data_IF_185652344747
#
_entry.id   IF_185652344747
#
_cell.length_a   1.000
_cell.length_b   1.000
_cell.length_c   1.000
_cell.angle_alpha   90.00
_cell.angle_beta   90.00
_cell.angle_gamma   90.00
#
_symmetry.space_group_name_H-M   'P 1'
#
loop_
_entity.id
_entity.type
_entity.pdbx_description
1 polymer ?
#
# COMPACT_ATOMS: atom_id res chain seq x y z
N UNK A 1 -53.38 12.83 44.76
CA UNK A 1 -51.73 13.08 44.68
C UNK A 1 -51.30 12.22 43.98
N UNK A 2 -51.01 12.50 42.81
CA UNK A 2 -50.20 11.90 41.58
C UNK A 2 -48.58 12.22 41.60
N UNK A 3 -48.01 11.11 42.30
CA UNK A 3 -46.40 11.16 42.57
C UNK A 3 -45.82 10.86 41.31
N UNK A 4 -44.84 11.80 40.75
CA UNK A 4 -44.53 11.72 39.31
C UNK A 4 -42.87 10.83 39.53
N UNK A 5 -42.50 9.78 38.84
CA UNK A 5 -41.66 8.66 39.09
C UNK A 5 -40.97 9.52 37.84
N UNK A 6 -39.29 10.27 38.28
CA UNK A 6 -38.97 10.54 37.19
C UNK A 6 -37.98 9.00 37.30
N UNK A 7 -37.79 8.32 36.21
CA UNK A 7 -36.91 7.51 35.73
C UNK A 7 -35.43 8.46 34.81
N UNK A 8 -34.27 8.33 36.12
CA UNK A 8 -33.24 9.16 35.35
C UNK A 8 -32.76 7.60 34.51
N UNK A 9 -33.03 7.66 33.13
CA UNK A 9 -31.52 6.77 32.48
C UNK A 9 -30.50 7.15 32.16
N UNK A 10 -29.55 6.72 32.94
CA UNK A 10 -28.60 6.90 32.90
C UNK A 10 -27.50 5.95 32.11
N UNK A 11 -27.46 7.02 30.75
CA UNK A 11 -26.66 6.83 29.62
C UNK A 11 -25.21 6.47 29.82
N UNK A 12 -24.68 5.13 30.28
CA UNK A 12 -23.49 5.13 30.21
C UNK A 12 -22.78 4.58 28.76
N UNK A 13 -22.67 6.13 28.10
CA UNK A 13 -21.85 6.28 27.10
C UNK A 13 -20.42 5.37 27.54
N UNK A 14 -20.02 4.53 26.73
CA UNK A 14 -19.00 3.45 27.13
C UNK A 14 -18.65 4.13 26.34
N UNK A 15 -17.08 5.01 26.46
CA UNK A 15 -15.86 5.78 25.68
C UNK A 15 -14.99 4.06 25.89
N UNK A 16 -15.09 3.73 24.47
CA UNK A 16 -14.21 2.25 23.85
C UNK A 16 -12.91 3.49 23.69
N UNK A 17 -12.16 3.62 24.73
CA UNK A 17 -11.19 4.41 24.30
C UNK A 17 -10.01 3.41 23.19
N UNK A 18 -9.94 3.29 21.97
CA UNK A 18 -9.22 2.84 21.51
C UNK A 18 -7.82 2.98 22.10
N UNK A 19 -7.25 1.66 22.15
CA UNK A 19 -6.08 1.91 22.95
C UNK A 19 -4.94 2.07 21.64
N UNK A 20 -3.68 2.70 21.85
CA UNK A 20 -2.78 2.68 20.63
C UNK A 20 -2.42 1.52 20.63
N UNK A 21 -2.33 0.80 19.38
CA UNK A 21 -1.78 -0.42 18.50
C UNK A 21 -0.51 -0.84 19.40
N UNK A 22 -0.71 -2.04 20.43
CA UNK A 22 0.33 -2.43 21.41
C UNK A 22 2.12 -2.47 20.01
N UNK A 23 2.69 -1.40 20.53
CA UNK A 23 4.41 -1.70 19.93
C UNK A 23 4.89 -2.11 21.30
N UNK A 24 5.88 -3.00 20.85
CA UNK A 24 7.11 -3.05 21.76
C UNK A 24 8.55 -2.26 21.25
N UNK A 25 8.75 -1.60 22.26
CA UNK A 25 9.81 -0.65 22.13
C UNK A 25 11.37 -1.49 21.55
N UNK A 26 11.96 -1.04 21.25
CA UNK A 26 13.11 -1.81 20.60
C UNK A 26 14.40 -0.86 20.72
N UNK A 27 15.48 -1.34 21.14
CA UNK A 27 16.68 -0.92 20.27
C UNK A 27 16.93 -0.74 18.97
N UNK A 28 16.98 0.64 18.44
CA UNK A 28 16.89 1.33 17.03
C UNK A 28 18.07 -0.05 16.27
N UNK A 29 18.24 -0.27 16.35
CA UNK A 29 19.40 -1.76 15.85
C UNK A 29 19.37 -2.84 15.78
N UNK A 30 17.89 -3.23 16.64
CA UNK A 30 17.36 -4.80 16.64
C UNK A 30 16.32 -4.86 15.63
N UNK A 31 16.95 -5.15 14.39
CA UNK A 31 16.21 -5.40 13.40
C UNK A 31 14.91 -6.55 13.22
N UNK A 32 15.14 -7.16 14.40
CA UNK A 32 14.30 -8.53 14.72
C UNK A 32 13.37 -7.99 15.45
N UNK A 33 13.29 -7.40 15.99
CA UNK A 33 12.07 -6.18 16.86
C UNK A 33 11.43 -5.67 16.00
N UNK A 34 11.99 -4.84 15.56
CA UNK A 34 11.51 -4.15 14.37
C UNK A 34 10.57 -4.33 13.39
N UNK A 35 11.39 -5.18 12.95
CA UNK A 35 10.63 -6.34 12.27
C UNK A 35 9.03 -7.22 12.45
N UNK A 36 9.31 -7.56 13.82
CA UNK A 36 8.32 -8.54 14.64
C UNK A 36 7.36 -7.19 14.77
N UNK A 37 7.75 -6.40 14.75
CA UNK A 37 6.49 -4.80 15.33
C UNK A 37 5.90 -4.71 13.99
N UNK A 38 6.76 -4.50 12.87
CA UNK A 38 5.58 -4.27 11.70
C UNK A 38 5.00 -5.81 11.34
N UNK A 39 5.18 -6.96 11.02
CA UNK A 39 4.77 -8.18 11.61
C UNK A 39 3.17 -7.89 11.74
N UNK A 40 3.16 -7.89 12.89
CA UNK A 40 1.96 -7.19 13.93
C UNK A 40 0.61 -6.03 13.58
N UNK A 41 1.94 -4.79 13.16
CA UNK A 41 1.43 -3.87 12.66
C UNK A 41 0.79 -3.71 11.56
N UNK A 42 1.14 -4.49 10.12
CA UNK A 42 0.34 -4.49 9.28
C UNK A 42 -0.92 -4.40 8.96
N UNK A 43 -1.76 -5.28 9.68
CA UNK A 43 -2.94 -5.37 9.46
C UNK A 43 -3.76 -4.52 10.51
N UNK A 44 -3.30 -4.39 11.04
CA UNK A 44 -3.88 -2.86 11.97
C UNK A 44 -3.67 -1.90 11.36
N UNK A 45 -2.87 -1.76 10.41
CA UNK A 45 -2.64 0.22 9.76
C UNK A 45 -3.29 -0.58 8.36
N UNK A 46 -3.80 -1.52 7.84
CA UNK A 46 -4.71 -1.98 6.87
C UNK A 46 -5.94 -1.23 6.99
N UNK A 47 -6.51 -1.86 8.16
CA UNK A 47 -8.18 -1.66 8.87
C UNK A 47 -8.19 -0.16 9.34
N UNK A 48 -6.83 0.50 9.47
CA UNK A 48 -7.08 2.40 9.43
C UNK A 48 -7.36 2.25 11.20
N UNK A 49 -6.71 3.16 11.56
CA UNK A 49 -6.43 3.78 12.88
C UNK A 49 -6.81 5.28 13.40
N UNK A 50 -8.13 5.63 12.73
CA UNK A 50 -8.81 6.53 12.94
C UNK A 50 -8.07 7.44 14.27
N UNK A 51 -7.98 7.19 15.36
CA UNK A 51 -7.18 8.07 16.52
C UNK A 51 -5.92 8.66 16.01
N UNK A 52 -5.26 7.81 15.18
CA UNK A 52 -3.92 8.81 14.54
C UNK A 52 -3.86 8.85 13.42
N UNK A 53 -5.19 9.20 12.85
CA UNK A 53 -5.09 9.78 11.28
C UNK A 53 -5.16 8.80 10.43
N UNK A 54 -4.65 7.43 10.70
CA UNK A 54 -4.54 6.42 9.38
C UNK A 54 -5.61 5.79 9.18
N UNK A 55 -5.71 6.38 7.68
CA UNK A 55 -7.25 5.67 6.88
C UNK A 55 -7.30 4.18 6.30
N UNK A 56 -8.13 3.32 6.19
CA UNK A 56 -8.37 2.58 5.18
C UNK A 56 -7.11 2.14 4.11
N UNK A 57 -6.52 1.23 4.13
CA UNK A 57 -5.61 0.66 2.93
C UNK A 57 -5.52 -0.51 2.13
N UNK A 58 -6.89 -1.34 2.89
CA UNK A 58 -7.64 -2.87 2.64
C UNK A 58 -9.04 -2.81 2.39
N UNK A 59 -9.24 -2.72 1.30
CA UNK A 59 -9.08 -2.10 0.45
C UNK A 59 -8.38 -0.62 -0.08
N UNK A 60 -8.29 -0.79 -0.92
CA UNK A 60 -7.15 0.58 -0.95
C UNK A 60 -8.16 1.39 -2.68
N UNK A 61 -8.65 2.44 -3.21
CA UNK A 61 -9.19 2.26 -4.44
C UNK A 61 -8.27 4.09 -4.65
N UNK A 62 -8.42 4.12 -5.46
CA UNK A 62 -8.06 5.40 -6.97
C UNK A 62 -9.09 5.35 -8.01
N UNK A 63 -9.53 7.09 -7.92
CA UNK A 63 -10.15 7.31 -8.60
C UNK A 63 -9.85 7.48 -9.87
N UNK A 64 -8.50 7.82 -10.57
CA UNK A 64 -7.60 7.95 -11.61
C UNK A 64 -6.39 7.96 -11.43
N UNK A 65 -5.28 7.19 -11.93
CA UNK A 65 -3.69 6.91 -12.10
C UNK A 65 -3.77 6.91 -13.62
N UNK A 66 -2.81 8.05 -13.73
CA UNK A 66 -1.81 8.01 -14.92
C UNK A 66 -0.90 7.55 -14.78
N UNK A 67 -0.76 6.59 -16.00
CA UNK A 67 0.91 5.42 -15.73
C UNK A 67 0.97 5.36 -17.32
N UNK A 68 1.24 6.72 -17.83
CA UNK A 68 1.28 6.83 -19.20
C UNK A 68 2.75 6.66 -19.14
N UNK A 69 3.40 6.28 -20.32
CA UNK A 69 4.68 6.68 -20.36
C UNK A 69 5.22 6.92 -22.27
N UNK A 70 6.52 7.42 -22.64
CA UNK A 70 6.74 7.88 -24.00
C UNK A 70 6.04 7.08 -24.85
N UNK A 71 5.36 5.87 -24.79
CA UNK A 71 5.16 5.21 -25.93
C UNK A 71 4.44 4.36 -25.96
N UNK A 72 3.63 4.83 -24.72
CA UNK A 72 2.48 4.34 -24.25
C UNK A 72 1.52 5.34 -23.49
N UNK A 73 -0.07 5.16 -23.77
CA UNK A 73 -0.80 6.28 -22.71
C UNK A 73 -1.42 5.00 -22.40
N UNK A 74 -1.28 5.17 -21.00
CA UNK A 74 -1.70 4.22 -20.30
C UNK A 74 -2.58 4.57 -18.90
N UNK A 75 -4.08 4.98 -19.35
CA UNK A 75 -5.25 5.94 -17.88
C UNK A 75 -5.74 4.38 -16.99
N UNK A 76 -5.54 4.62 -15.87
CA UNK A 76 -6.66 3.97 -14.96
C UNK A 76 -7.45 4.68 -14.09
N UNK A 77 -8.61 4.26 -13.72
CA UNK A 77 -9.75 4.60 -13.50
C UNK A 77 -10.44 3.52 -12.34
N UNK A 78 -11.01 4.14 -11.45
CA UNK A 78 -11.49 3.68 -10.18
C UNK A 78 -10.78 2.02 -10.15
N UNK A 79 -9.58 1.97 -9.69
CA UNK A 79 -8.65 0.95 -9.48
C UNK A 79 -8.78 1.15 -7.93
N UNK A 80 -8.94 -0.49 -7.22
CA UNK A 80 -9.14 -1.38 -6.69
C UNK A 80 -7.78 -2.18 -6.24
N UNK A 81 -7.38 -1.89 -4.85
CA UNK A 81 -6.00 -3.19 -4.58
C UNK A 81 -6.82 -3.20 -3.16
N UNK A 82 -6.27 -4.74 -3.03
CA UNK A 82 -6.71 -5.37 -2.16
C UNK A 82 -5.60 -6.52 -1.64
N UNK A 83 -5.49 -6.46 -0.46
CA UNK A 83 -4.06 -7.96 0.19
C UNK A 83 -3.03 -7.19 0.48
N UNK A 84 -3.45 -6.00 1.06
CA UNK A 84 -2.25 -5.25 1.71
C UNK A 84 -2.02 -5.78 3.07
N UNK A 85 -3.21 -5.74 3.60
CA UNK A 85 -3.60 -6.25 4.96
C UNK A 85 -2.75 -7.85 5.04
N UNK A 86 -2.52 -8.76 4.58
CA UNK A 86 -2.00 -10.11 4.47
C UNK A 86 -0.36 -9.73 3.96
N UNK A 87 0.30 -8.36 3.54
CA UNK A 87 1.64 -8.12 3.26
C UNK A 87 2.36 -8.93 4.94
N UNK A 88 3.35 -9.33 4.17
CA UNK A 88 4.58 -9.79 5.02
C UNK A 88 5.94 -8.98 5.12
N UNK A 89 6.00 -8.42 6.29
CA UNK A 89 7.31 -7.82 7.20
C UNK A 89 8.19 -8.93 6.41
N UNK A 90 9.27 -8.80 5.77
CA UNK A 90 10.44 -9.78 5.58
C UNK A 90 11.42 -9.15 6.22
N UNK A 91 11.62 -7.93 6.43
CA UNK A 91 12.83 -7.06 7.12
C UNK A 91 12.10 -5.64 7.08
N UNK A 92 12.51 -5.19 8.28
CA UNK A 92 12.86 -3.58 8.61
C UNK A 92 13.36 -3.11 9.61
N UNK A 93 14.12 -2.65 9.12
CA UNK A 93 15.85 -2.19 10.12
C UNK A 93 16.16 -0.66 9.37
N UNK A 94 16.61 -0.21 11.01
CA UNK A 94 17.20 1.24 10.79
C UNK A 94 18.68 1.33 10.38
N UNK A 95 19.12 2.21 9.51
CA UNK A 95 20.56 2.21 9.38
C UNK A 95 21.15 3.74 10.95
N UNK A 96 21.89 2.62 11.25
CA UNK A 96 23.03 3.61 12.33
C UNK A 96 23.74 5.19 11.62
N UNK A 97 24.02 5.47 10.07
CA UNK A 97 24.46 6.24 10.12
C UNK A 97 23.89 7.40 9.23
N UNK A 98 22.24 6.70 9.12
CA UNK A 98 21.53 7.91 8.58
C UNK A 98 20.34 7.27 9.16
N UNK A 99 19.38 8.11 9.75
CA UNK A 99 18.06 7.74 10.24
C UNK A 99 16.94 7.42 8.58
N UNK A 100 17.37 6.50 7.94
CA UNK A 100 16.79 5.89 7.07
C UNK A 100 16.15 4.45 7.79
N UNK A 101 14.98 4.10 7.27
CA UNK A 101 14.15 2.66 7.24
C UNK A 101 14.50 2.11 6.00
N UNK A 102 15.23 0.99 6.02
CA UNK A 102 14.99 -0.20 4.96
C UNK A 102 13.74 -0.91 4.89
N UNK A 103 13.12 -1.16 4.21
CA UNK A 103 11.90 -2.01 4.73
C UNK A 103 11.78 -2.96 3.49
N UNK A 104 11.50 -4.13 3.69
CA UNK A 104 11.08 -5.34 2.50
C UNK A 104 9.62 -5.99 2.69
N UNK A 105 8.81 -5.94 1.96
CA UNK A 105 7.49 -6.68 2.12
C UNK A 105 7.53 -7.77 1.18
N UNK A 106 6.71 -8.70 1.73
CA UNK A 106 6.01 -9.67 0.47
C UNK A 106 4.61 -10.15 0.40
N UNK A 107 3.98 -9.72 -0.74
CA UNK A 107 2.58 -9.09 -0.64
C UNK A 107 2.20 -10.26 -1.44
N UNK A 108 0.30 -10.73 -1.79
CA UNK A 108 -0.50 -11.47 -2.50
C UNK A 108 -1.46 -10.47 -2.91
N UNK A 109 -1.27 -9.50 -4.25
CA UNK A 109 -1.92 -8.50 -4.11
C UNK A 109 -3.25 -8.74 -5.51
N UNK A 110 -4.82 -8.81 -4.99
CA UNK A 110 -5.99 -8.02 -6.20
C UNK A 110 -5.86 -6.77 -6.57
N UNK A 111 -5.84 -6.42 -8.03
CA UNK A 111 -5.66 -5.20 -8.74
C UNK A 111 -6.98 -5.19 -9.90
N UNK A 112 -7.78 -4.37 -9.35
CA UNK A 112 -9.08 -4.32 -10.38
C UNK A 112 -9.38 -2.96 -10.53
N UNK A 113 -10.06 -3.16 -11.89
CA UNK A 113 -10.17 -1.34 -12.17
C UNK A 113 -10.63 -1.07 -13.71
N UNK A 114 -10.83 -0.10 -14.44
CA UNK A 114 -10.92 0.62 -15.77
C UNK A 114 -9.55 0.91 -15.98
N UNK A 115 -9.68 0.60 -17.37
CA UNK A 115 -8.24 0.72 -17.95
C UNK A 115 -8.73 2.09 -19.51
N UNK A 116 -7.74 2.76 -19.99
CA UNK A 116 -7.34 3.17 -21.54
C UNK A 116 -6.09 2.68 -21.41
N UNK A 117 -5.74 2.30 -22.77
CA UNK A 117 -4.61 2.60 -23.29
C UNK A 117 -4.54 2.63 -24.76
N UNK A 118 -3.23 3.31 -25.10
CA UNK A 118 -3.36 3.09 -26.48
C UNK A 118 -1.60 3.47 -27.15
N UNK A 119 -0.87 2.00 -27.56
CA UNK A 119 0.50 2.68 -28.17
C UNK A 119 1.19 1.25 -28.26
N UNK A 120 2.19 1.09 -27.40
CA UNK A 120 3.01 -0.29 -27.25
C UNK A 120 3.78 -0.63 -25.90
N UNK A 121 3.63 -1.91 -25.91
CA UNK A 121 4.26 -3.03 -24.68
C UNK A 121 4.61 -3.66 -25.42
N UNK A 122 5.83 -3.97 -24.74
CA UNK A 122 7.14 -4.91 -25.49
C UNK A 122 7.01 -4.18 -26.66
N UNK A 123 6.90 -5.05 -27.40
CA UNK A 123 7.27 -4.67 -29.33
C UNK A 123 5.58 -5.07 -29.74
N UNK A 124 4.41 -5.05 -29.14
CA UNK A 124 2.81 -4.96 -29.76
C UNK A 124 2.57 -3.88 -29.34
N UNK A 125 1.83 -3.44 -30.55
CA UNK A 125 1.10 -2.09 -30.71
C UNK A 125 -0.32 -2.60 -30.01
N UNK A 126 -0.81 -2.23 -29.28
CA UNK A 126 -1.93 -1.99 -28.62
C UNK A 126 -2.96 -1.39 -28.36
N UNK A 127 -4.18 -1.12 -28.50
CA UNK A 127 -5.15 -0.14 -28.25
C UNK A 127 -6.34 -0.91 -27.38
N UNK A 128 -6.60 0.07 -26.46
CA UNK A 128 -8.03 -0.96 -25.41
C UNK A 128 -8.74 0.27 -24.40
N UNK A 129 -10.01 -0.81 -24.27
CA UNK A 129 -10.68 0.19 -23.52
C UNK A 129 -11.55 -0.58 -22.80
N UNK A 130 -11.57 -1.02 -21.47
CA UNK A 130 -12.32 -2.12 -20.22
C UNK A 130 -11.77 -2.00 -18.97
N UNK A 131 -12.02 -3.54 -18.54
CA UNK A 131 -11.80 -3.88 -17.56
C UNK A 131 -10.44 -4.52 -17.39
N UNK A 132 -9.29 -4.18 -16.16
CA UNK A 132 -8.28 -4.51 -16.00
C UNK A 132 -8.23 -5.80 -14.42
N UNK A 133 -7.96 -6.87 -14.41
CA UNK A 133 -7.94 -7.72 -13.85
C UNK A 133 -6.28 -8.47 -13.22
N UNK A 134 -6.09 -8.20 -12.26
CA UNK A 134 -4.55 -8.61 -12.27
C UNK A 134 -4.19 -9.36 -10.51
N UNK A 135 -3.52 -10.32 -10.71
CA UNK A 135 -3.21 -11.11 -9.48
C UNK A 135 -1.71 -11.37 -9.43
N UNK A 136 -1.35 -10.85 -8.61
CA UNK A 136 0.12 -11.02 -8.29
C UNK A 136 0.25 -11.78 -6.71
N UNK A 137 0.87 -13.22 -6.67
CA UNK A 137 0.67 -14.22 -6.00
C UNK A 137 1.66 -14.14 -5.10
N UNK A 138 2.60 -13.01 -5.60
CA UNK A 138 3.93 -12.97 -4.33
C UNK A 138 4.99 -11.52 -5.16
N UNK A 139 4.32 -10.14 -4.81
CA UNK A 139 5.56 -8.98 -5.11
C UNK A 139 6.00 -9.08 -3.85
N UNK A 140 7.24 -8.88 -3.77
CA UNK A 140 7.92 -8.75 -3.01
C UNK A 140 8.36 -6.71 -3.58
N UNK A 141 8.03 -6.05 -2.32
CA UNK A 141 8.17 -4.21 -2.46
C UNK A 141 9.59 -4.40 -1.27
N UNK A 142 10.43 -3.40 -1.80
CA UNK A 142 11.55 -2.95 -1.14
C UNK A 142 11.79 -1.49 -0.91
N UNK A 143 11.71 -0.68 -0.07
CA UNK A 143 11.48 0.69 -0.33
C UNK A 143 12.73 1.34 1.20
N UNK A 144 13.26 2.16 0.42
CA UNK A 144 14.34 3.11 1.45
C UNK A 144 14.15 4.68 1.60
N UNK A 145 13.61 4.75 3.45
CA UNK A 145 12.87 5.70 3.66
C UNK A 145 13.93 6.50 4.28
N UNK A 146 14.00 7.50 3.56
CA UNK A 146 14.63 8.98 4.47
C UNK A 146 13.82 9.37 5.26
N UNK A 147 14.27 9.21 6.92
CA UNK A 147 13.58 9.60 7.67
C UNK A 147 14.05 10.88 8.46
N UNK A 148 13.71 11.70 9.28
CA UNK A 148 13.75 12.84 10.06
C UNK A 148 13.12 12.82 11.23
N UNK A 149 13.78 13.26 12.27
CA UNK A 149 13.23 13.31 13.92
C UNK A 149 12.69 15.04 14.15
N UNK A 150 11.70 15.24 14.34
CA UNK A 150 11.03 16.47 14.79
C UNK A 150 10.60 16.52 16.20
N UNK A 151 11.04 17.44 16.68
CA UNK A 151 11.09 18.25 18.09
C UNK A 151 9.36 19.02 18.52
N UNK A 152 8.31 18.28 19.19
CA UNK A 152 7.22 19.14 19.75
C UNK A 152 7.14 18.85 20.56
N UNK A 153 6.54 19.96 21.69
CA UNK A 153 6.59 20.00 23.35
C UNK A 153 7.69 19.25 24.28
N UNK A 154 8.68 19.33 23.51
CA UNK A 154 9.84 18.07 24.26
C UNK A 154 10.02 16.91 24.08
N UNK A 155 9.18 16.30 22.97
CA UNK A 155 9.09 15.05 22.52
C UNK A 155 9.62 15.04 20.91
N UNK A 156 10.16 13.66 20.78
CA UNK A 156 10.45 13.82 19.29
C UNK A 156 9.71 12.53 18.74
N UNK A 157 9.52 12.64 17.87
CA UNK A 157 8.68 12.68 16.99
C UNK A 157 9.41 11.71 15.44
N UNK A 158 8.93 10.89 14.65
CA UNK A 158 8.98 10.34 13.19
C UNK A 158 8.79 11.23 12.03
N UNK A 159 9.63 11.74 11.17
CA UNK A 159 8.55 11.65 10.01
C UNK A 159 9.32 11.28 8.54
N UNK A 160 9.17 10.46 7.92
CA UNK A 160 9.50 9.88 6.30
C UNK A 160 9.39 11.10 5.64
N UNK A 161 10.73 11.58 5.28
CA UNK A 161 10.66 12.86 4.09
C UNK A 161 10.92 12.53 2.53
N UNK A 162 11.12 11.36 2.77
CA UNK A 162 11.41 10.86 1.27
C UNK A 162 11.47 9.19 1.34
N UNK A 163 11.27 8.75 -0.05
CA UNK A 163 11.39 7.48 -0.22
C UNK A 163 11.85 7.20 -1.37
N UNK A 164 12.91 5.87 -1.82
CA UNK A 164 13.00 5.16 -2.76
C UNK A 164 12.28 3.72 -3.33
N UNK A 165 11.52 3.22 -4.21
CA UNK A 165 10.79 1.65 -3.59
C UNK A 165 11.79 1.05 -5.35
N UNK A 166 11.64 -0.47 -5.00
CA UNK A 166 11.33 -0.89 -6.28
C UNK A 166 10.75 -2.27 -5.79
N UNK A 167 10.01 -2.87 -7.19
CA UNK A 167 9.03 -4.55 -6.63
C UNK A 167 10.26 -5.18 -7.51
N UNK A 168 9.61 -6.77 -7.47
CA UNK A 168 10.16 -7.70 -8.01
C UNK A 168 8.69 -8.98 -7.61
N UNK A 169 8.63 -9.93 -8.74
CA UNK A 169 7.55 -10.61 -8.66
C UNK A 169 8.48 -11.94 -8.98
N UNK A 170 7.82 -13.07 -7.91
CA UNK A 170 8.61 -13.65 -7.45
C UNK A 170 7.53 -14.94 -7.82
N UNK A 171 6.29 -14.98 -8.23
CA UNK A 171 5.55 -15.76 -8.85
C UNK A 171 4.89 -15.93 -9.75
N UNK A 172 4.44 -16.33 -10.98
CA UNK A 172 3.99 -15.95 -11.97
C UNK A 172 2.87 -15.33 -11.50
N UNK A 173 2.45 -14.22 -12.38
CA UNK A 173 1.34 -12.80 -11.96
C UNK A 173 0.15 -13.42 -12.86
N UNK A 174 -1.02 -13.03 -12.75
CA UNK A 174 -2.41 -13.22 -13.62
C UNK A 174 -2.29 -11.65 -13.96
N UNK A 175 -2.61 -11.58 -15.27
CA UNK A 175 -2.76 -10.37 -15.84
C UNK A 175 -3.96 -10.30 -16.55
N UNK A 176 -4.76 -9.58 -16.76
CA UNK A 176 -5.89 -9.93 -17.55
C UNK A 176 -6.80 -8.28 -18.30
N UNK A 177 -6.78 -8.54 -19.32
CA UNK A 177 -7.31 -6.84 -20.21
C UNK A 177 -8.79 -7.02 -20.65
N UNK A 178 -9.70 -6.43 -20.12
CA UNK A 178 -11.14 -7.17 -21.32
C UNK A 178 -11.10 -5.70 -22.22
N UNK A 179 -11.60 -6.44 -23.59
CA UNK A 179 -11.50 -5.59 -24.64
C UNK A 179 -10.47 -4.77 -25.42
N UNK A 180 -9.23 -5.40 -25.48
CA UNK A 180 -7.82 -4.73 -26.18
C UNK A 180 -8.65 -5.63 -27.90
N UNK A 181 -7.98 -4.94 -28.71
CA UNK A 181 -8.23 -5.03 -29.85
C UNK A 181 -8.94 -5.63 -30.44
N UNK A 182 -10.51 -5.09 -30.16
CA UNK A 182 -11.79 -5.40 -30.33
C UNK A 182 -12.10 -5.68 -31.92
N UNK A 183 -11.44 -4.94 -33.00
CA UNK A 183 -11.65 -4.90 -34.28
C UNK A 183 -11.06 -6.20 -35.10
N UNK A 184 -10.21 -6.56 -34.40
CA UNK A 184 -8.95 -7.90 -34.87
C UNK A 184 -9.31 -9.20 -34.05
N UNK A 185 -9.94 -10.03 -34.30
CA UNK A 185 -9.93 -11.21 -33.47
C UNK A 185 -8.95 -12.00 -33.66
N UNK A 186 -7.81 -12.08 -34.28
CA UNK A 186 -6.50 -12.93 -34.83
C UNK A 186 -5.62 -12.02 -33.52
N UNK A 187 -5.02 -10.46 -33.83
CA UNK A 187 -4.35 -9.89 -33.09
C UNK A 187 -5.23 -9.97 -31.32
N UNK A 188 -6.08 -10.06 -31.29
CA UNK A 188 -6.38 -10.27 -29.66
C UNK A 188 -5.91 -11.35 -29.11
N UNK A 189 -6.04 -12.78 -29.88
CA UNK A 189 -5.89 -13.85 -29.06
C UNK A 189 -4.24 -14.12 -29.33
N UNK A 190 -3.59 -13.17 -29.98
CA UNK A 190 -1.97 -13.24 -29.92
C UNK A 190 -1.87 -12.57 -28.75
N UNK A 191 -2.47 -11.51 -28.66
CA UNK A 191 -2.11 -10.02 -27.54
C UNK A 191 -2.31 -11.01 -26.22
N UNK A 192 -3.61 -11.71 -25.77
CA UNK A 192 -3.91 -12.50 -24.60
C UNK A 192 -2.88 -13.41 -24.37
N UNK A 193 -2.64 -14.74 -25.11
CA UNK A 193 -1.54 -15.14 -25.69
C UNK A 193 -0.27 -15.10 -24.75
N UNK A 194 0.35 -13.58 -25.13
CA UNK A 194 1.66 -12.91 -24.95
C UNK A 194 1.39 -12.40 -23.27
N UNK A 195 -0.09 -11.96 -23.11
CA UNK A 195 -0.04 -11.21 -21.46
C UNK A 195 -0.04 -12.27 -20.60
N UNK A 196 -0.68 -13.65 -21.01
CA UNK A 196 -0.35 -14.58 -20.13
C UNK A 196 0.75 -15.45 -20.12
N UNK A 197 1.50 -15.24 -21.07
CA UNK A 197 2.85 -16.00 -20.88
C UNK A 197 3.96 -15.01 -20.34
N UNK A 198 3.62 -13.68 -20.75
CA UNK A 198 4.73 -12.99 -20.34
C UNK A 198 3.82 -11.83 -18.82
N UNK A 199 3.15 -12.15 -18.83
CA UNK A 199 2.21 -11.40 -17.39
C UNK A 199 3.40 -10.38 -16.72
N UNK A 200 4.39 -10.98 -16.07
CA UNK A 200 5.33 -10.36 -15.09
C UNK A 200 5.98 -8.98 -15.58
N UNK A 201 6.99 -10.15 -17.38
CA UNK A 201 7.13 -8.68 -17.69
C UNK A 201 6.46 -7.69 -18.39
N UNK A 202 5.30 -7.63 -18.20
CA UNK A 202 4.13 -6.79 -19.00
C UNK A 202 4.14 -6.04 -17.64
N UNK A 203 3.71 -6.75 -16.29
CA UNK A 203 3.69 -5.97 -15.26
C UNK A 203 4.67 -4.74 -14.77
N UNK A 204 6.23 -5.27 -14.98
CA UNK A 204 7.21 -4.54 -14.90
C UNK A 204 6.98 -3.86 -15.68
N UNK A 205 7.14 -3.29 -17.19
CA UNK A 205 6.43 -2.55 -17.85
C UNK A 205 5.73 -1.29 -17.88
N UNK A 206 4.92 -1.78 -17.12
CA UNK A 206 3.29 -0.67 -17.11
C UNK A 206 3.49 -0.65 -15.25
N UNK A 207 3.46 -1.39 -14.67
CA UNK A 207 3.12 -1.19 -13.32
C UNK A 207 3.86 -0.36 -12.30
N UNK A 208 5.18 0.13 -12.92
CA UNK A 208 5.97 0.94 -12.20
C UNK A 208 4.99 2.09 -11.22
N UNK A 209 4.14 2.81 -12.20
CA UNK A 209 3.38 3.89 -11.49
C UNK A 209 2.53 3.64 -10.94
N UNK A 210 1.83 2.80 -10.90
CA UNK A 210 0.89 2.06 -10.43
C UNK A 210 1.16 2.01 -8.56
N UNK A 211 2.58 0.88 -8.60
CA UNK A 211 2.84 0.67 -7.04
C UNK A 211 3.79 1.91 -6.39
N UNK A 212 4.36 3.00 -7.29
CA UNK A 212 4.41 4.35 -6.67
C UNK A 212 3.60 4.80 -5.93
N UNK A 213 2.13 4.89 -6.97
CA UNK A 213 0.80 5.41 -6.38
C UNK A 213 0.36 5.00 -5.14
N UNK A 214 0.66 3.46 -4.58
CA UNK A 214 0.39 2.70 -3.79
C UNK A 214 1.29 2.98 -2.73
N UNK A 215 2.47 3.16 -2.95
CA UNK A 215 3.48 3.13 -1.72
C UNK A 215 3.36 4.78 -1.27
N UNK A 216 2.89 5.40 -1.86
CA UNK A 216 3.37 6.98 -1.76
C UNK A 216 1.64 7.24 -0.80
N UNK A 217 0.44 6.76 -0.94
CA UNK A 217 -0.56 6.28 -0.10
C UNK A 217 -0.19 5.82 1.68
N UNK A 218 0.44 4.55 0.97
CA UNK A 218 0.79 4.03 2.28
C UNK A 218 2.08 4.84 3.12
N UNK A 219 3.00 5.50 3.10
CA UNK A 219 3.69 5.97 3.41
C UNK A 219 3.31 7.66 4.04
N UNK A 220 2.27 8.28 3.30
CA UNK A 220 1.53 9.11 3.90
C UNK A 220 0.95 8.80 4.90
N UNK A 221 -0.21 7.89 5.17
CA UNK A 221 -0.72 6.76 6.25
C UNK A 221 0.19 6.68 7.37
N UNK A 222 1.04 6.33 6.98
CA UNK A 222 2.59 5.72 8.39
C UNK A 222 3.13 7.04 8.62
N UNK A 223 3.01 8.12 8.14
CA UNK A 223 3.79 9.71 8.34
C UNK A 223 2.65 10.08 9.45
N UNK A 224 0.89 9.56 9.06
CA UNK A 224 -0.40 10.31 9.84
C UNK A 224 0.27 9.78 11.73
N UNK A 225 0.49 8.64 11.81
CA UNK A 225 0.62 7.55 12.75
C UNK A 225 2.23 8.39 13.44
N UNK A 226 3.17 8.39 12.74
CA UNK A 226 4.48 8.83 13.27
C UNK A 226 4.46 10.22 13.79
N UNK A 227 3.50 11.30 13.37
CA UNK A 227 3.37 12.49 14.07
C UNK A 227 2.11 12.61 14.81
N UNK A 228 1.69 11.45 15.84
CA UNK A 228 1.23 11.27 16.71
C UNK A 228 1.48 10.30 18.05
N UNK A 229 2.73 9.17 17.20
CA UNK A 229 3.16 8.55 18.18
C UNK A 229 4.94 9.13 18.64
N UNK A 230 5.00 9.35 20.13
CA UNK A 230 6.59 9.91 20.35
C UNK A 230 7.29 8.33 19.52
N UNK A 231 9.00 9.11 20.02
CA UNK A 231 9.26 8.08 19.07
C UNK A 231 10.01 7.08 20.38
N UNK A 232 10.22 7.37 21.54
CA UNK A 232 10.32 6.52 23.21
C UNK A 232 9.13 5.44 23.01
N UNK A 233 8.03 5.49 22.59
CA UNK A 233 6.99 4.33 22.51
C UNK A 233 7.83 3.42 21.47
N UNK A 234 8.49 3.54 20.61
CA UNK A 234 9.07 2.63 19.77
C UNK A 234 10.91 2.05 19.47
N UNK A 235 11.32 2.86 20.30
CA UNK A 235 12.59 2.99 20.19
C UNK A 235 12.96 3.09 21.94
N UNK A 236 14.08 2.55 22.15
CA UNK A 236 14.51 2.64 23.40
C UNK A 236 15.78 3.26 23.89
N UNK A 237 16.35 3.82 22.63
CA UNK A 237 17.51 4.39 22.67
C UNK A 237 17.54 5.82 21.64
#
# INVERSE_FOLDING_TARGET
MVQKLLIIASVIISLTNASAPSITPCVSTDSDCITENARRLIPIFADGIPDYGVKTVDPITFKSIDASSPNLKFLLSDLTVKGLKNCKAIKLARSKVKYNLFLKLSCALNIDGDYEMEGEILVLKIVGKGKVHAFLPNIEITADLETVEKEKNGEKYLRIKKFNHSFDLKGKSDLKFEGLLKDNQVLAQATEDLLQNSSNEVIKEIGGKVVETVVTEVVENVNHFFRKLPLKEYYLD
#
